data_IF_536156107319
#
_entry.id   IF_536156107319
#
_cell.length_a   1.000
_cell.length_b   1.000
_cell.length_c   1.000
_cell.angle_alpha   90.00
_cell.angle_beta   90.00
_cell.angle_gamma   90.00
#
_symmetry.space_group_name_H-M   'P 1'
#
loop_
_entity.id
_entity.type
_entity.pdbx_description
1 polymer ?
#
# COMPACT_ATOMS: atom_id res chain seq x y z
N UNK A 1 7.16 1.79 45.37
CA UNK A 1 7.69 2.61 44.82
C UNK A 1 6.25 2.00 43.34
N UNK A 2 6.02 3.43 43.65
CA UNK A 2 4.34 3.47 42.63
C UNK A 2 4.87 4.32 40.74
N UNK A 3 4.43 3.05 39.71
CA UNK A 3 4.28 3.36 38.77
C UNK A 3 3.69 5.00 38.19
N UNK A 4 4.65 6.18 37.69
CA UNK A 4 4.39 7.37 37.01
C UNK A 4 2.94 6.91 36.63
N UNK A 5 1.84 7.82 36.76
CA UNK A 5 0.93 8.07 36.39
C UNK A 5 0.92 8.95 35.46
N UNK A 6 0.67 8.53 33.83
CA UNK A 6 0.73 9.51 32.67
C UNK A 6 -0.28 10.92 32.78
N UNK A 7 0.10 12.13 32.64
CA UNK A 7 -0.70 13.19 33.15
C UNK A 7 -1.95 13.29 32.33
N UNK A 8 -2.97 13.26 32.87
CA UNK A 8 -4.49 13.72 32.74
C UNK A 8 -4.33 15.46 31.86
N UNK A 9 -5.01 15.36 30.71
CA UNK A 9 -5.52 15.92 29.69
C UNK A 9 -4.69 17.43 29.34
N UNK A 10 -4.69 17.31 27.91
CA UNK A 10 -3.58 18.87 27.54
C UNK A 10 -5.14 18.92 26.41
N UNK A 11 -6.01 20.12 26.37
CA UNK A 11 -6.74 20.75 25.36
C UNK A 11 -7.54 19.59 24.06
N UNK A 12 -8.51 19.39 24.29
CA UNK A 12 -9.71 19.20 23.33
C UNK A 12 -9.86 20.44 22.72
N UNK A 13 -8.64 20.81 21.62
CA UNK A 13 -9.50 21.61 20.44
C UNK A 13 -9.88 20.60 19.16
N UNK A 14 -11.21 20.11 19.91
CA UNK A 14 -12.76 19.36 18.96
C UNK A 14 -12.38 20.95 17.87
N UNK A 15 -11.44 20.29 16.90
CA UNK A 15 -11.91 21.14 15.19
C UNK A 15 -13.72 20.51 14.94
N UNK A 16 -14.32 21.30 15.16
CA UNK A 16 -15.85 21.53 14.91
C UNK A 16 -16.45 20.75 13.49
N UNK A 17 -15.22 20.72 12.68
CA UNK A 17 -15.16 20.45 11.20
C UNK A 17 -14.64 19.05 10.78
N UNK A 18 -15.12 18.28 10.44
CA UNK A 18 -14.41 16.73 9.74
C UNK A 18 -13.04 17.19 8.96
N UNK A 19 -12.34 16.62 10.05
CA UNK A 19 -10.72 16.53 9.14
C UNK A 19 -10.89 15.70 7.38
N UNK A 20 -11.71 14.94 7.40
CA UNK A 20 -12.09 14.40 5.95
C UNK A 20 -13.21 14.35 5.47
N UNK A 21 -12.88 14.33 4.10
CA UNK A 21 -14.88 14.13 2.69
C UNK A 21 -14.48 12.72 2.58
N UNK A 22 -15.24 11.99 3.21
CA UNK A 22 -15.34 11.15 2.68
C UNK A 22 -14.05 9.76 3.41
N UNK A 23 -13.95 9.88 4.13
CA UNK A 23 -12.93 8.64 4.61
C UNK A 23 -12.62 7.64 4.71
N UNK A 24 -13.82 6.68 4.12
CA UNK A 24 -13.89 5.60 4.11
C UNK A 24 -13.56 5.14 2.24
N UNK A 25 -12.99 6.02 1.44
CA UNK A 25 -13.06 5.69 0.17
C UNK A 25 -11.75 6.24 -1.01
N UNK A 26 -11.54 5.85 -1.72
CA UNK A 26 -9.98 6.10 -2.52
C UNK A 26 -9.89 7.83 -2.68
N UNK A 27 -11.05 8.15 -2.80
CA UNK A 27 -11.15 9.83 -3.16
C UNK A 27 -11.43 10.79 -2.17
N UNK A 28 -10.82 10.09 -0.96
CA UNK A 28 -10.92 10.74 -0.12
C UNK A 28 -10.15 12.09 0.42
N UNK A 29 -10.73 13.21 0.80
CA UNK A 29 -10.03 14.29 0.91
C UNK A 29 -9.93 14.79 2.05
N UNK A 30 -8.51 15.77 2.72
CA UNK A 30 -8.06 16.15 3.79
C UNK A 30 -8.66 17.49 3.55
N UNK A 31 -8.87 17.79 4.76
CA UNK A 31 -8.89 19.51 5.01
C UNK A 31 -7.99 20.41 4.66
N UNK A 32 -6.81 19.84 4.65
CA UNK A 32 -5.58 20.72 3.84
C UNK A 32 -5.57 20.22 2.13
N UNK A 33 -6.27 19.48 1.45
CA UNK A 33 -6.04 19.64 -0.22
C UNK A 33 -7.23 20.67 -0.26
N UNK A 34 -6.19 21.79 -0.80
CA UNK A 34 -7.03 22.79 -1.22
C UNK A 34 -7.06 22.94 -2.76
N UNK A 35 -7.21 21.62 -3.34
CA UNK A 35 -7.11 21.63 -4.72
C UNK A 35 -8.54 21.84 -5.80
N UNK A 36 -8.65 22.79 -6.41
CA UNK A 36 -9.97 23.21 -6.93
C UNK A 36 -10.69 21.85 -7.99
N UNK A 37 -9.74 20.89 -8.14
CA UNK A 37 -10.15 20.17 -8.83
C UNK A 37 -10.09 18.50 -8.32
N UNK A 38 -10.60 17.48 -8.84
CA UNK A 38 -10.58 16.25 -8.47
C UNK A 38 -9.51 15.07 -9.54
N UNK A 39 -8.64 14.60 -8.75
CA UNK A 39 -8.31 13.14 -9.21
C UNK A 39 -8.27 12.17 -9.23
N UNK A 40 -9.03 12.12 -8.46
CA UNK A 40 -10.07 10.54 -8.12
C UNK A 40 -11.34 10.20 -9.00
N UNK A 41 -11.43 9.33 -10.37
CA UNK A 41 -12.87 9.12 -10.97
C UNK A 41 -13.55 7.76 -10.14
N UNK A 42 -14.73 8.55 -9.48
CA UNK A 42 -15.19 7.31 -8.80
C UNK A 42 -15.81 6.31 -9.59
N UNK A 43 -16.22 6.65 -10.82
CA UNK A 43 -16.54 6.03 -11.77
C UNK A 43 -15.69 4.18 -12.46
N UNK A 44 -14.69 5.20 -12.90
CA UNK A 44 -13.43 4.34 -12.93
C UNK A 44 -12.99 3.53 -12.29
N UNK A 45 -12.76 4.23 -11.05
CA UNK A 45 -12.16 3.81 -9.93
C UNK A 45 -10.60 3.75 -9.85
N UNK A 46 -10.19 5.06 -10.58
CA UNK A 46 -8.79 5.16 -10.62
C UNK A 46 -8.68 6.51 -11.09
N UNK A 47 -7.26 6.82 -10.10
CA UNK A 47 -6.21 8.33 -10.02
C UNK A 47 -6.16 8.67 -11.97
N UNK A 48 -6.64 9.81 -11.83
CA UNK A 48 -5.59 10.67 -13.30
C UNK A 48 -4.84 12.06 -12.96
N UNK A 49 -3.61 11.61 -14.03
CA UNK A 49 -3.13 12.35 -13.68
C UNK A 49 -3.60 13.87 -13.55
N UNK A 50 -3.21 15.39 -13.05
CA UNK A 50 -3.47 16.39 -13.43
C UNK A 50 -3.30 16.86 -14.99
N UNK A 51 -4.51 17.83 -15.48
CA UNK A 51 -4.40 17.86 -16.78
C UNK A 51 -3.39 19.58 -17.21
N UNK A 52 -2.81 19.72 -17.99
CA UNK A 52 -2.24 21.27 -18.67
C UNK A 52 -2.71 22.30 -17.07
N UNK A 53 -3.44 22.61 -17.35
CA UNK A 53 -4.07 23.65 -16.18
C UNK A 53 -3.98 23.77 -14.56
N UNK A 54 -4.05 22.06 -14.40
CA UNK A 54 -4.13 21.56 -12.88
C UNK A 54 -2.62 21.05 -12.66
N UNK A 55 -1.38 20.98 -13.61
CA UNK A 55 -0.41 20.86 -13.59
C UNK A 55 0.06 22.08 -13.26
N UNK A 56 -0.03 23.43 -13.84
CA UNK A 56 0.46 25.05 -13.77
C UNK A 56 0.09 25.13 -12.36
N UNK A 57 -1.42 24.70 -11.89
CA UNK A 57 -1.58 25.35 -10.42
C UNK A 57 -1.15 24.56 -9.40
N UNK A 58 0.11 23.08 -9.57
CA UNK A 58 0.03 22.47 -9.14
C UNK A 58 1.64 23.56 -8.38
N UNK A 59 2.45 23.29 -9.72
CA UNK A 59 3.38 24.15 -9.91
C UNK A 59 3.70 25.48 -9.01
N UNK A 60 2.12 26.38 -9.52
CA UNK A 60 2.25 27.50 -8.48
C UNK A 60 2.03 27.41 -7.17
N UNK A 61 1.24 26.39 -6.52
CA UNK A 61 1.58 26.20 -5.16
C UNK A 61 2.53 25.51 -4.14
N UNK A 62 3.12 24.87 -5.31
CA UNK A 62 3.95 23.23 -4.16
C UNK A 62 5.57 23.85 -4.58
N UNK A 63 5.41 24.75 -5.68
CA UNK A 63 6.88 24.82 -6.40
C UNK A 63 7.59 24.06 -7.86
N UNK A 64 8.45 24.89 -8.54
CA UNK A 64 8.47 23.80 -9.90
C UNK A 64 8.91 22.95 -9.83
N UNK A 65 8.80 21.90 -8.77
CA UNK A 65 9.49 20.55 -8.69
C UNK A 65 8.84 18.85 -9.63
N UNK A 66 9.14 18.35 -9.58
CA UNK A 66 9.01 17.51 -10.59
C UNK A 66 7.50 17.05 -9.88
N UNK A 67 6.48 16.36 -10.61
CA UNK A 67 5.58 15.55 -9.99
C UNK A 67 5.16 14.32 -10.81
N UNK A 68 5.52 13.33 -9.92
CA UNK A 68 4.81 12.13 -10.01
C UNK A 68 3.73 11.31 -10.08
N UNK A 69 3.62 10.52 -10.44
CA UNK A 69 2.19 9.36 -9.98
C UNK A 69 2.45 8.09 -10.36
N UNK A 70 3.08 7.28 -8.71
CA UNK A 70 3.68 6.04 -8.99
C UNK A 70 2.74 4.89 -8.64
N UNK A 71 1.33 5.13 -9.58
CA UNK A 71 0.35 3.96 -9.62
C UNK A 71 -1.12 5.02 -7.80
N UNK A 72 -0.79 4.34 -7.38
CA UNK A 72 -1.92 4.87 -5.79
C UNK A 72 -1.92 6.18 -5.01
N UNK A 73 -0.45 6.89 -5.23
CA UNK A 73 -0.07 8.20 -4.52
C UNK A 73 0.16 9.10 -5.62
N UNK A 74 0.54 10.41 -5.60
CA UNK A 74 1.36 11.16 -6.21
C UNK A 74 2.46 11.50 -5.29
N UNK A 75 3.49 11.92 -5.94
CA UNK A 75 4.94 12.37 -5.35
C UNK A 75 5.45 13.58 -5.77
N UNK A 76 5.73 14.70 -4.70
CA UNK A 76 5.63 16.19 -5.23
C UNK A 76 7.51 16.26 -5.00
N UNK A 77 8.38 16.75 -5.80
CA UNK A 77 9.62 16.67 -5.61
C UNK A 77 9.81 18.15 -4.87
N UNK A 78 10.23 18.10 -3.69
CA UNK A 78 10.69 19.99 -2.82
C UNK A 78 11.34 20.04 -2.14
N UNK A 79 12.85 21.21 -1.79
CA UNK A 79 12.87 21.45 -1.15
C UNK A 79 13.24 22.13 0.00
N UNK A 80 11.42 22.76 -0.20
CA UNK A 80 10.81 23.51 0.97
C UNK A 80 9.23 23.22 0.66
N UNK A 81 8.85 21.66 0.92
CA UNK A 81 7.15 21.62 1.03
C UNK A 81 6.27 22.44 1.73
N UNK A 82 5.59 22.90 1.88
CA UNK A 82 4.37 23.53 2.60
C UNK A 82 4.29 23.04 4.15
N UNK A 83 3.94 23.36 4.95
CA UNK A 83 4.06 23.31 6.72
C UNK A 83 2.74 23.76 7.21
N UNK A 84 1.78 22.43 7.89
CA UNK A 84 1.99 21.20 7.60
C UNK A 84 1.64 21.19 6.00
N UNK A 85 2.26 19.60 5.59
CA UNK A 85 2.26 19.24 4.24
C UNK A 85 0.94 18.57 3.95
N UNK A 86 0.33 19.19 2.87
CA UNK A 86 -1.48 18.33 2.86
C UNK A 86 -1.08 17.01 1.93
N UNK A 87 -2.07 16.58 2.90
CA UNK A 87 -1.82 14.54 3.06
C UNK A 87 -2.40 14.38 1.40
N UNK A 88 -3.40 15.28 1.08
CA UNK A 88 -3.75 14.87 -0.36
C UNK A 88 -3.63 15.83 -1.22
N UNK A 89 -3.53 15.50 -2.58
CA UNK A 89 -4.23 16.32 -3.93
C UNK A 89 -4.75 15.77 -4.61
N UNK A 90 -6.15 16.79 -4.69
CA UNK A 90 -7.42 16.77 -5.33
C UNK A 90 -7.72 14.99 -5.18
N UNK A 91 -7.92 14.57 -3.51
CA UNK A 91 -8.09 13.13 -3.49
C UNK A 91 -7.05 12.33 -3.48
N UNK A 92 -5.87 12.68 -4.26
CA UNK A 92 -5.42 11.35 -4.03
C UNK A 92 -4.11 11.45 -2.95
N UNK A 93 -3.82 10.11 -2.26
CA UNK A 93 -2.41 10.57 -1.45
C UNK A 93 -1.42 11.10 -2.21
N UNK A 94 -0.58 12.09 -1.47
CA UNK A 94 0.32 13.41 -1.32
C UNK A 94 1.72 12.80 -0.58
N UNK A 95 2.70 12.86 -1.09
CA UNK A 95 3.88 12.94 -0.79
C UNK A 95 5.19 13.62 -1.10
N UNK A 96 6.17 14.64 -0.30
CA UNK A 96 6.79 15.42 -0.42
C UNK A 96 7.98 14.60 -0.63
N UNK A 97 9.17 14.89 -1.39
CA UNK A 97 10.18 14.07 -1.35
C UNK A 97 11.32 15.40 -1.50
N UNK A 98 12.59 14.99 -1.28
CA UNK A 98 13.99 15.66 -1.51
C UNK A 98 13.80 15.96 -2.85
N UNK A 99 14.49 16.71 -3.98
CA UNK A 99 15.11 16.79 -4.91
C UNK A 99 15.87 16.19 -5.36
N UNK A 100 15.65 15.02 -6.28
CA UNK A 100 16.85 13.85 -6.85
C UNK A 100 16.33 12.90 -6.01
N UNK A 101 15.48 12.40 -5.26
CA UNK A 101 15.47 11.28 -5.01
C UNK A 101 14.49 10.54 -5.89
N UNK A 102 13.81 9.17 -6.06
CA UNK A 102 13.61 8.89 -7.15
C UNK A 102 12.87 7.84 -5.87
N UNK A 103 11.32 8.52 -5.90
CA UNK A 103 10.74 7.64 -4.80
C UNK A 103 9.96 6.45 -5.43
N UNK A 104 10.61 5.34 -6.49
CA UNK A 104 9.85 4.48 -6.77
C UNK A 104 11.32 3.45 -6.57
N UNK A 105 12.28 3.98 -5.59
CA UNK A 105 13.51 2.79 -5.49
C UNK A 105 13.51 2.49 -4.04
N UNK A 106 12.16 2.96 -3.27
CA UNK A 106 11.39 3.01 -1.99
C UNK A 106 10.52 1.95 -2.15
N UNK A 107 9.53 1.57 -3.15
CA UNK A 107 8.09 0.97 -3.32
C UNK A 107 8.47 0.05 -4.44
N UNK A 108 8.73 -0.38 -5.59
CA UNK A 108 9.50 -1.85 -6.03
C UNK A 108 10.54 -2.65 -5.28
N UNK A 109 9.70 -3.95 -5.01
CA UNK A 109 10.35 -4.99 -5.48
C UNK A 109 11.50 -4.90 -6.81
N UNK A 110 12.70 -5.71 -6.46
CA UNK A 110 13.21 -6.27 -7.59
C UNK A 110 12.60 -6.75 -8.35
N UNK A 111 12.48 -6.52 -9.56
CA UNK A 111 11.33 -7.10 -10.51
C UNK A 111 12.31 -8.78 -11.49
N UNK A 112 13.58 -8.88 -10.68
CA UNK A 112 13.97 -9.37 -11.67
C UNK A 112 13.48 -11.34 -12.00
N UNK A 113 12.44 -11.96 -11.27
CA UNK A 113 11.97 -13.09 -11.71
C UNK A 113 10.88 -13.18 -12.70
N UNK A 114 10.44 -12.00 -12.24
CA UNK A 114 8.89 -11.75 -12.90
C UNK A 114 8.88 -11.23 -14.68
N UNK A 115 8.50 -12.42 -15.26
CA UNK A 115 7.77 -12.43 -16.83
C UNK A 115 6.90 -12.37 -17.34
N UNK A 116 6.51 -11.18 -18.10
CA UNK A 116 5.07 -10.91 -18.66
C UNK A 116 4.34 -11.90 -19.55
N UNK A 117 5.87 -12.84 -19.75
CA UNK A 117 5.50 -13.83 -21.15
C UNK A 117 5.36 -15.01 -20.83
N UNK A 118 5.71 -15.39 -19.35
CA UNK A 118 5.02 -16.59 -18.51
C UNK A 118 3.76 -16.63 -18.67
N UNK A 119 3.14 -17.75 -18.74
CA UNK A 119 1.59 -18.13 -18.86
C UNK A 119 1.41 -17.24 -17.60
N UNK A 120 -0.07 -16.70 -17.15
CA UNK A 120 -1.13 -16.43 -15.81
C UNK A 120 -1.44 -17.97 -15.60
N UNK A 121 -0.91 -18.29 -14.09
CA UNK A 121 -1.65 -19.26 -14.04
C UNK A 121 -3.08 -19.80 -13.17
N UNK A 122 -3.52 -18.50 -13.36
CA UNK A 122 -5.06 -18.19 -12.91
C UNK A 122 -5.45 -17.09 -13.48
N UNK A 123 -5.70 -17.39 -14.81
CA UNK A 123 -6.78 -16.55 -15.95
C UNK A 123 -7.98 -16.06 -15.27
N UNK A 124 -8.44 -17.14 -14.51
CA UNK A 124 -10.08 -16.68 -14.33
C UNK A 124 -10.54 -15.96 -12.97
N UNK A 125 -9.32 -16.35 -12.22
CA UNK A 125 -8.84 -15.08 -10.61
C UNK A 125 -9.32 -14.22 -11.57
N UNK A 126 -10.21 -13.18 -10.51
CA UNK A 126 -10.28 -11.69 -11.60
C UNK A 126 -10.83 -10.74 -9.94
N UNK A 127 -10.40 -9.81 -9.36
CA UNK A 127 -10.94 -8.43 -8.39
C UNK A 127 -10.85 -7.29 -9.59
N UNK A 128 -11.92 -6.77 -8.47
CA UNK A 128 -12.43 -5.08 -9.03
C UNK A 128 -10.77 -4.11 -8.91
N UNK A 129 -10.65 -3.12 -9.36
CA UNK A 129 -9.74 -2.22 -9.20
C UNK A 129 -9.76 -1.51 -8.16
N UNK A 130 -8.43 -0.90 -7.48
CA UNK A 130 -8.71 -0.72 -5.83
C UNK A 130 -9.62 -1.51 -4.88
N UNK A 131 -9.58 -2.69 -5.21
CA UNK A 131 -10.42 -3.74 -4.09
C UNK A 131 -9.07 -5.19 -3.86
N UNK A 132 -9.50 -5.29 -2.61
CA UNK A 132 -8.56 -6.63 -2.43
C UNK A 132 -9.34 -7.74 -2.94
N UNK A 133 -8.43 -8.94 -2.76
CA UNK A 133 -9.20 -10.06 -3.46
C UNK A 133 -9.63 -10.75 -1.92
N UNK A 134 -10.45 -12.11 -2.40
CA UNK A 134 -11.40 -12.47 -1.23
C UNK A 134 -10.26 -13.67 -0.84
N UNK A 135 -10.76 -14.49 0.21
CA UNK A 135 -9.74 -15.40 0.82
C UNK A 135 -9.60 -16.61 -0.26
N UNK A 136 -11.04 -17.08 -0.91
CA UNK A 136 -11.00 -18.20 -2.16
C UNK A 136 -10.16 -18.02 -2.98
N UNK A 137 -10.57 -16.33 -3.57
CA UNK A 137 -9.08 -15.89 -4.43
C UNK A 137 -7.98 -15.92 -4.14
N UNK A 138 -7.79 -15.39 -3.11
CA UNK A 138 -6.13 -15.45 -2.61
C UNK A 138 -5.64 -17.29 -2.94
N UNK A 139 -6.60 -17.98 -2.30
CA UNK A 139 -6.38 -19.33 -2.19
C UNK A 139 -5.79 -20.34 -3.75
N UNK A 140 -6.94 -19.51 -4.60
CA UNK A 140 -6.94 -19.91 -5.82
C UNK A 140 -5.32 -19.69 -6.61
N UNK A 141 -5.04 -18.68 -6.30
CA UNK A 141 -3.86 -17.65 -6.66
C UNK A 141 -2.40 -18.62 -6.10
N UNK A 142 -2.77 -19.00 -4.76
CA UNK A 142 -1.63 -19.71 -3.78
C UNK A 142 -1.55 -20.90 -4.21
N UNK A 143 -2.50 -21.43 -4.90
CA UNK A 143 -2.94 -23.19 -5.26
C UNK A 143 -2.05 -22.92 -6.83
N UNK A 144 -2.48 -21.97 -7.60
CA UNK A 144 -1.61 -21.89 -9.03
C UNK A 144 -0.32 -21.24 -8.83
N UNK A 145 0.46 -20.68 -7.75
CA UNK A 145 1.66 -20.16 -7.62
C UNK A 145 2.35 -21.70 -6.90
N UNK A 146 1.99 -22.43 -6.27
CA UNK A 146 2.56 -23.54 -5.78
C UNK A 146 3.77 -24.49 -6.27
N UNK A 147 3.13 -25.07 -7.60
CA UNK A 147 4.26 -25.67 -8.57
C UNK A 147 5.36 -24.64 -8.91
N UNK A 148 4.93 -23.69 -9.39
CA UNK A 148 6.39 -22.45 -9.63
C UNK A 148 7.45 -22.12 -8.69
N UNK A 149 6.64 -21.53 -7.39
CA UNK A 149 7.32 -20.51 -6.34
C UNK A 149 7.11 -21.21 -4.78
N UNK A 150 7.84 -21.29 -3.42
CA UNK A 150 7.50 -21.28 -2.47
C UNK A 150 7.23 -20.32 -1.72
N UNK A 151 5.82 -19.55 -2.07
CA UNK A 151 5.29 -18.50 -1.89
C UNK A 151 5.21 -18.32 -0.05
N UNK A 152 5.75 -17.90 0.74
CA UNK A 152 5.54 -17.46 2.45
C UNK A 152 4.35 -16.40 3.18
N UNK A 153 4.35 -15.64 1.71
CA UNK A 153 3.44 -14.52 2.18
C UNK A 153 2.97 -13.66 0.60
N UNK A 154 2.11 -13.19 0.34
CA UNK A 154 1.41 -12.73 -0.39
C UNK A 154 1.03 -11.18 -0.13
N UNK A 155 1.49 -10.03 -0.71
CA UNK A 155 0.78 -8.46 -0.34
C UNK A 155 0.18 -8.07 -1.65
N UNK A 156 -0.92 -7.93 -1.66
CA UNK A 156 -1.97 -7.60 -2.22
C UNK A 156 -2.18 -5.40 -2.61
N UNK A 157 -1.30 -5.19 -3.55
CA UNK A 157 -2.13 -3.33 -3.57
C UNK A 157 -2.75 -3.36 -4.61
N UNK A 158 -3.28 -1.55 -4.78
CA UNK A 158 -4.09 -1.67 -5.89
C UNK A 158 -3.69 -1.99 -6.78
N UNK A 159 -2.17 -1.56 -7.25
CA UNK A 159 -2.02 -2.23 -9.38
C UNK A 159 -1.24 -2.88 -8.98
N UNK A 160 -0.57 -3.72 -8.27
CA UNK A 160 0.46 -4.37 -8.42
C UNK A 160 0.26 -5.62 -6.92
N UNK A 161 0.63 -7.32 -7.31
CA UNK A 161 1.04 -7.98 -6.12
C UNK A 161 2.23 -8.14 -6.01
N UNK A 162 2.80 -8.54 -4.93
CA UNK A 162 4.55 -8.95 -4.18
C UNK A 162 3.92 -10.70 -3.81
N UNK A 163 4.67 -11.35 -4.16
CA UNK A 163 4.83 -12.64 -3.17
C UNK A 163 6.15 -12.74 -2.75
N UNK A 164 5.69 -13.27 -1.70
CA UNK A 164 7.11 -13.29 -0.56
C UNK A 164 7.47 -14.80 -0.66
N UNK A 165 8.70 -14.91 -1.32
CA UNK A 165 9.52 -16.21 -1.62
C UNK A 165 9.96 -16.71 -0.18
N UNK A 166 10.41 -18.15 -0.10
CA UNK A 166 10.80 -18.71 0.95
C UNK A 166 12.65 -18.80 0.40
N UNK A 167 13.27 -18.42 1.35
CA UNK A 167 14.47 -18.12 1.42
C UNK A 167 14.98 -19.51 1.95
N UNK A 168 16.17 -19.65 1.14
CA UNK A 168 16.83 -21.49 1.76
C UNK A 168 15.47 -22.63 1.84
N UNK A 169 14.86 -22.54 0.51
CA UNK A 169 13.87 -23.74 0.44
C UNK A 169 14.47 -24.90 -0.02
N UNK A 170 15.71 -24.12 -0.61
CA UNK A 170 16.37 -25.38 -1.91
C UNK A 170 15.94 -25.31 -3.27
N UNK A 171 15.04 -24.39 -3.66
CA UNK A 171 14.65 -23.75 -4.75
C UNK A 171 15.48 -22.90 -5.97
N UNK A 172 15.82 -22.59 -6.70
CA UNK A 172 16.50 -21.83 -7.40
C UNK A 172 15.68 -20.96 -8.54
N UNK A 173 15.36 -19.81 -8.49
CA UNK A 173 14.45 -19.03 -9.31
C UNK A 173 15.34 -18.43 -10.09
N UNK A 174 15.45 -18.06 -11.76
CA UNK A 174 16.43 -17.56 -12.71
C UNK A 174 15.50 -16.44 -12.70
N UNK A 175 16.10 -15.46 -13.27
CA UNK A 175 15.68 -14.42 -13.85
C UNK A 175 14.45 -14.21 -14.87
N UNK A 176 13.21 -13.83 -15.10
CA UNK A 176 12.27 -13.99 -16.14
C UNK A 176 11.37 -15.53 -15.37
N UNK A 177 12.15 -16.29 -14.46
CA UNK A 177 11.01 -17.36 -15.10
C UNK A 177 10.31 -17.75 -14.35
N UNK A 178 9.46 -16.72 -13.59
CA UNK A 178 8.11 -16.75 -12.78
C UNK A 178 7.30 -15.70 -13.72
N UNK A 179 5.50 -16.25 -13.41
CA UNK A 179 4.66 -15.45 -14.21
C UNK A 179 4.45 -13.95 -13.74
N UNK A 180 4.65 -12.61 -14.55
CA UNK A 180 4.40 -11.65 -14.44
C UNK A 180 2.99 -11.24 -14.11
N UNK A 181 2.26 -12.08 -14.70
CA UNK A 181 0.74 -12.05 -14.68
C UNK A 181 0.37 -12.76 -13.77
N UNK A 182 -0.45 -12.52 -12.80
CA UNK A 182 -1.42 -13.27 -11.81
C UNK A 182 -2.31 -13.02 -11.29
N UNK A 183 -3.83 -13.71 -12.02
CA UNK A 183 -5.02 -13.34 -11.32
C UNK A 183 -5.42 -12.09 -12.13
N UNK A 184 -4.90 -11.70 -13.37
CA UNK A 184 -5.15 -10.57 -13.90
C UNK A 184 -3.84 -9.55 -13.16
N UNK A 185 -3.68 -9.39 -12.43
CA UNK A 185 -2.29 -8.58 -11.78
C UNK A 185 -1.55 -8.76 -12.06
N UNK A 186 -0.29 -7.44 -12.12
CA UNK A 186 1.21 -7.61 -11.89
C UNK A 186 1.21 -8.18 -10.90
N UNK A 187 2.51 -9.39 -10.96
CA UNK A 187 2.77 -10.09 -9.75
C UNK A 187 4.09 -10.22 -9.70
N UNK A 188 4.92 -9.71 -8.54
CA UNK A 188 6.44 -9.08 -8.47
C UNK A 188 6.92 -10.25 -7.52
N UNK A 189 7.70 -10.62 -7.35
CA UNK A 189 8.33 -11.47 -6.55
C UNK A 189 9.60 -11.17 -5.47
N UNK A 190 9.33 -11.08 -4.46
CA UNK A 190 10.32 -10.53 -3.40
C UNK A 190 11.25 -12.09 -2.66
N UNK A 191 12.17 -12.24 -2.79
CA UNK A 191 13.28 -13.06 -2.67
C UNK A 191 14.43 -12.71 -1.77
N UNK A 192 14.09 -12.47 -0.74
CA UNK A 192 15.39 -11.88 0.53
C UNK A 192 14.58 -12.34 2.14
N UNK A 193 15.77 -12.20 2.69
CA UNK A 193 15.43 -13.08 4.18
C UNK A 193 14.51 -11.60 5.03
N UNK A 194 15.12 -10.18 4.59
CA UNK A 194 14.14 -9.23 4.95
C UNK A 194 12.82 -9.31 4.42
N UNK A 195 11.54 -9.00 5.12
CA UNK A 195 9.99 -9.35 4.27
C UNK A 195 10.66 -7.77 3.82
N UNK A 196 9.30 -7.91 2.21
CA UNK A 196 9.57 -6.92 1.77
C UNK A 196 8.49 -5.35 2.45
N UNK A 197 7.69 -5.81 3.44
CA UNK A 197 6.99 -4.46 4.02
C UNK A 197 8.01 -3.86 5.10
N UNK A 198 8.82 -4.73 5.77
CA UNK A 198 9.99 -4.19 5.83
C UNK A 198 11.02 -3.58 5.88
N UNK A 199 11.14 -3.69 4.42
CA UNK A 199 12.44 -2.63 3.00
C UNK A 199 11.30 -1.76 3.50
N UNK A 200 10.20 -1.45 3.92
CA UNK A 200 9.75 -0.18 2.85
C UNK A 200 9.50 1.12 4.19
N UNK A 201 9.74 2.13 4.19
CA UNK A 201 10.46 2.67 5.42
C UNK A 201 8.65 3.72 5.69
N UNK A 202 7.91 3.52 4.74
CA UNK A 202 5.93 4.19 4.93
C UNK A 202 5.02 3.19 4.92
N UNK A 203 5.59 1.91 5.23
CA UNK A 203 4.49 0.70 4.71
C UNK A 203 4.21 0.22 6.22
N UNK A 204 3.29 -0.61 6.59
CA UNK A 204 3.46 -1.22 8.47
C UNK A 204 2.30 -2.11 8.30
N UNK A 205 2.25 -3.63 8.40
CA UNK A 205 1.24 -4.29 8.74
C UNK A 205 0.73 -3.29 10.08
N UNK A 206 -0.75 -3.26 9.64
CA UNK A 206 -1.81 -3.10 11.00
C UNK A 206 -2.64 -4.34 11.39
N UNK A 207 -2.11 -5.03 12.42
CA UNK A 207 -3.94 -6.11 12.84
C UNK A 207 -4.68 -5.68 13.22
N UNK A 208 -4.31 -4.00 13.97
CA UNK A 208 -5.80 -3.50 14.41
C UNK A 208 -6.74 -3.19 13.15
N UNK A 209 -6.50 -2.86 12.43
CA UNK A 209 -7.44 -2.51 11.27
C UNK A 209 -7.63 -3.73 10.09
N UNK A 210 -7.62 -4.48 10.64
CA UNK A 210 -7.83 -5.94 9.88
C UNK A 210 -9.78 -5.70 9.36
N UNK A 211 -9.61 -6.34 8.23
CA UNK A 211 -11.09 -5.92 7.53
C UNK A 211 -11.45 -4.35 7.39
N UNK A 212 -10.54 -3.63 7.83
CA UNK A 212 -10.92 -1.88 6.75
C UNK A 212 -11.21 -2.20 5.63
N UNK A 213 -11.99 -1.39 5.62
CA UNK A 213 -12.21 -1.09 3.94
C UNK A 213 -10.57 -0.66 2.78
N UNK A 214 -10.50 -1.48 1.96
CA UNK A 214 -9.72 -0.45 1.44
C UNK A 214 -9.91 1.19 0.92
N UNK A 215 -8.76 2.04 0.85
CA UNK A 215 -8.90 3.19 0.58
C UNK A 215 -9.20 4.11 1.72
N UNK A 216 -9.87 3.50 2.97
CA UNK A 216 -10.22 4.18 4.46
C UNK A 216 -8.64 4.50 5.24
N UNK A 217 -8.57 5.95 5.45
CA UNK A 217 -7.68 7.10 6.15
C UNK A 217 -8.12 6.91 7.84
N UNK A 218 -7.21 6.65 8.42
CA UNK A 218 -7.12 6.76 9.99
C UNK A 218 -6.02 7.97 10.38
N UNK A 219 -6.39 8.82 11.12
CA UNK A 219 -5.61 10.40 11.91
C UNK A 219 -5.02 9.48 13.32
N UNK A 220 -3.48 9.55 12.94
CA UNK A 220 -2.99 9.16 14.39
C UNK A 220 -2.57 10.43 14.86
N UNK A 221 -2.48 10.58 16.61
CA UNK A 221 -2.30 11.28 17.31
C UNK A 221 -2.97 12.67 17.36
N UNK A 222 -4.07 12.69 16.94
CA UNK A 222 -4.89 14.49 17.47
C UNK A 222 -4.33 15.68 15.84
N UNK A 223 -4.22 16.42 16.39
CA UNK A 223 -3.67 17.72 15.50
C UNK A 223 -2.94 17.66 14.97
N UNK A 224 -1.85 16.37 15.09
CA UNK A 224 -0.05 16.39 14.45
C UNK A 224 -0.24 15.19 13.25
N UNK A 225 -0.54 16.38 12.19
CA UNK A 225 -0.45 15.80 11.29
C UNK A 225 0.04 14.93 9.95
N UNK A 226 -0.19 13.28 10.81
CA UNK A 226 -0.14 12.22 9.90
C UNK A 226 -1.38 11.08 10.01
N UNK A 227 -1.40 10.66 8.67
CA UNK A 227 -2.18 9.84 8.31
C UNK A 227 -2.19 8.47 8.14
N UNK A 228 -2.60 7.61 8.32
CA UNK A 228 -2.43 6.05 8.08
C UNK A 228 -3.53 5.55 6.63
N UNK A 229 -3.42 5.34 5.45
CA UNK A 229 -4.22 5.19 4.29
C UNK A 229 -4.41 3.24 5.02
N UNK A 230 -5.25 2.89 4.72
CA UNK A 230 -5.44 1.21 4.24
C UNK A 230 -5.47 1.08 2.88
N UNK A 231 -3.95 0.17 2.58
CA UNK A 231 -3.91 0.68 1.17
C UNK A 231 -3.28 -0.85 0.27
N UNK A 232 -3.37 -1.61 1.42
CA UNK A 232 -3.10 -3.16 0.67
C UNK A 232 -3.92 -4.05 1.91
N UNK A 233 -3.33 -5.33 1.36
CA UNK A 233 -3.42 -6.57 2.10
C UNK A 233 -2.64 -7.46 2.43
N UNK A 234 -2.16 -8.19 3.28
CA UNK A 234 -1.27 -9.39 3.56
C UNK A 234 -1.72 -10.61 3.92
N UNK A 235 -1.28 -11.24 3.13
CA UNK A 235 -2.08 -12.79 3.67
C UNK A 235 -0.68 -13.36 3.88
N UNK A 236 -0.48 -14.12 4.91
CA UNK A 236 0.64 -14.64 5.82
C UNK A 236 0.28 -16.39 6.42
N UNK A 237 1.02 -17.53 5.74
CA UNK A 237 1.21 -18.45 6.15
C UNK A 237 1.12 -18.56 7.55
N UNK A 238 0.17 -19.35 8.28
CA UNK A 238 0.46 -19.20 9.78
C UNK A 238 1.58 -20.27 10.55
N UNK A 239 1.66 -19.69 11.08
CA UNK A 239 3.18 -20.40 11.93
C UNK A 239 2.27 -21.57 12.54
N UNK A 240 3.32 -22.94 12.30
CA UNK A 240 2.58 -24.45 13.55
C UNK A 240 3.04 -23.84 14.59
N UNK A 241 1.62 -24.19 15.60
CA UNK A 241 2.21 -24.60 16.94
C UNK A 241 3.71 -25.02 17.08
N UNK A 242 4.09 -24.50 18.21
CA UNK A 242 5.11 -25.65 18.72
C UNK A 242 5.12 -26.81 19.14
N UNK A 243 5.69 -27.62 19.50
CA UNK A 243 4.91 -29.51 19.00
C UNK A 243 4.26 -29.93 18.06
N UNK A 244 3.19 -29.48 17.79
CA UNK A 244 2.63 -30.49 16.65
C UNK A 244 3.18 -30.95 15.07
N UNK A 245 2.61 -32.07 14.96
CA UNK A 245 3.31 -32.83 13.74
C UNK A 245 2.64 -31.97 12.77
N UNK A 246 3.31 -31.34 11.75
CA UNK A 246 2.93 -30.11 10.68
C UNK A 246 1.94 -30.78 9.75
N UNK A 247 0.80 -30.67 10.02
CA UNK A 247 -0.17 -30.23 9.24
C UNK A 247 -0.29 -29.66 8.34
N UNK A 248 -0.27 -29.70 6.88
CA UNK A 248 -0.53 -28.74 6.01
C UNK A 248 -0.98 -27.79 6.10
N UNK A 249 -0.89 -26.27 6.74
CA UNK A 249 -1.69 -25.50 6.82
C UNK A 249 -2.67 -24.94 4.99
N UNK A 250 -4.08 -25.14 5.07
CA UNK A 250 -4.58 -24.57 3.91
C UNK A 250 -4.77 -23.42 3.76
N UNK A 251 -4.43 -23.12 2.24
CA UNK A 251 -4.38 -21.94 1.79
C UNK A 251 -5.51 -20.73 2.23
N UNK A 252 -6.75 -21.11 2.42
CA UNK A 252 -7.63 -20.58 3.08
C UNK A 252 -7.57 -20.06 4.36
N UNK A 253 -6.82 -20.65 5.06
CA UNK A 253 -6.33 -20.44 7.00
C UNK A 253 -5.15 -19.65 6.75
N UNK A 254 -4.98 -19.01 5.69
CA UNK A 254 -4.03 -17.76 5.49
C UNK A 254 -4.37 -16.81 6.66
N UNK A 255 -3.50 -16.29 7.36
CA UNK A 255 -3.53 -14.64 8.40
C UNK A 255 -4.06 -14.12 7.44
N UNK A 256 -5.07 -13.05 7.42
CA UNK A 256 -5.38 -12.22 6.51
C UNK A 256 -4.68 -10.76 7.52
N UNK A 257 -3.78 -9.58 7.07
CA UNK A 257 -3.41 -8.26 7.76
C UNK A 257 -3.74 -7.17 6.95
N UNK A 258 -4.16 -6.13 7.43
CA UNK A 258 -4.04 -4.65 6.65
C UNK A 258 -2.81 -4.09 6.50
N UNK A 259 -2.98 -3.61 5.24
CA UNK A 259 -0.95 -2.89 4.65
C UNK A 259 -1.80 -1.52 5.25
N UNK A 260 -1.36 -0.62 6.11
CA UNK A 260 -1.10 0.68 5.75
C UNK A 260 0.29 1.41 5.37
N UNK A 261 -0.08 2.64 4.82
CA UNK A 261 0.94 3.50 4.59
C UNK A 261 0.76 4.54 5.16
N UNK A 262 1.58 5.12 5.45
CA UNK A 262 1.93 6.39 6.73
C UNK A 262 2.25 7.93 5.84
N UNK A 263 1.59 9.10 5.77
CA UNK A 263 1.02 10.35 5.26
C UNK A 263 1.36 11.37 6.00
N UNK A 264 1.91 12.06 5.98
CA UNK A 264 2.49 13.34 7.29
C UNK A 264 4.23 13.44 7.23
N UNK A 265 4.22 14.11 7.94
CA UNK A 265 5.41 15.09 9.36
C UNK A 265 5.68 13.78 10.10
N UNK A 266 6.77 13.01 9.83
CA UNK A 266 7.37 11.64 10.61
C UNK A 266 8.32 11.80 11.53
#
# INVERSE_FOLDING_TARGET
>A
MSVPRLPAESSDAHLDRPTWTNPGDWGARHISDIAPFTLWDPIARQYRMPKNPEYEWCKEKFGGGTLMQPGWFTAISSSSPPIPAPLTLGGMPLIFHPPGEDPWQHLMPRIYYANPHVPNPCPEVKWGEMTFPTKEQNAAILRALEPLAAVQKVVYMPYWSVAELKVRDGREYKPGSLPGVVGGRTMLYHHAEESFCASMPRIMECPRLRGARSGSWFEVGGEGGVALLVFGEVYVKPRPPMGGGGEVVEFEEWEVRSLCAVFGDL
#
